data_IF_635258215888
#
_entry.id   IF_635258215888
#
_cell.length_a   1.000
_cell.length_b   1.000
_cell.length_c   1.000
_cell.angle_alpha   90.00
_cell.angle_beta   90.00
_cell.angle_gamma   90.00
#
_symmetry.space_group_name_H-M   'P 1'
#
loop_
_entity.id
_entity.type
_entity.pdbx_description
1 polymer ?
#
# COMPACT_ATOMS: atom_id res chain seq x y z
N UNK A 1 -15.77 -18.46 31.28
CA UNK A 1 -14.52 -17.56 31.92
C UNK A 1 -14.20 -16.68 30.03
N UNK A 2 -15.26 -15.25 30.36
CA UNK A 2 -14.90 -14.60 29.27
C UNK A 2 -13.99 -14.21 29.27
N UNK A 3 -12.89 -13.90 27.91
CA UNK A 3 -11.62 -13.33 28.25
C UNK A 3 -12.30 -11.76 28.14
N UNK A 4 -12.09 -10.66 28.99
CA UNK A 4 -11.78 -9.22 28.43
C UNK A 4 -11.24 -8.82 27.52
N UNK A 5 -12.12 -8.13 26.36
CA UNK A 5 -12.06 -7.47 24.42
C UNK A 5 -10.78 -6.87 25.05
N UNK A 6 -10.70 -6.04 25.83
CA UNK A 6 -9.38 -5.07 25.67
C UNK A 6 -7.67 -6.11 25.99
N UNK A 7 -8.16 -6.95 26.66
CA UNK A 7 -6.43 -8.09 26.56
C UNK A 7 -6.72 -8.61 25.97
N UNK A 8 -6.95 -9.17 24.29
CA UNK A 8 -7.31 -9.81 23.27
C UNK A 8 -6.15 -8.60 22.52
N UNK A 9 -6.79 -7.19 22.55
CA UNK A 9 -6.06 -5.80 21.73
C UNK A 9 -5.06 -5.69 22.40
N UNK A 10 -4.17 -5.92 23.25
CA UNK A 10 -3.08 -5.46 23.93
C UNK A 10 -1.86 -6.66 23.22
N UNK A 11 -2.03 -8.17 23.13
CA UNK A 11 -2.07 -8.94 22.50
C UNK A 11 -1.58 -8.66 21.18
N UNK A 12 -2.35 -8.32 20.51
CA UNK A 12 -2.59 -8.54 18.82
C UNK A 12 -1.55 -6.91 18.60
N UNK A 13 -1.24 -6.34 19.77
CA UNK A 13 -0.14 -4.85 19.64
C UNK A 13 1.35 -5.09 19.71
N UNK A 14 1.36 -6.62 20.04
CA UNK A 14 2.76 -7.20 20.44
C UNK A 14 3.47 -7.61 18.83
N UNK A 15 4.82 -7.18 18.87
CA UNK A 15 6.27 -8.27 17.75
C UNK A 15 5.11 -9.12 17.48
N UNK A 16 5.53 -9.16 16.00
CA UNK A 16 4.98 -10.21 15.45
C UNK A 16 5.42 -11.26 14.24
N UNK A 17 6.09 -12.08 14.31
CA UNK A 17 6.83 -12.94 13.02
C UNK A 17 6.98 -14.21 12.62
N UNK A 18 7.09 -14.49 11.35
CA UNK A 18 7.28 -15.57 10.89
C UNK A 18 7.24 -15.82 9.67
N UNK A 19 7.25 -16.75 9.37
CA UNK A 19 7.20 -17.13 8.07
C UNK A 19 6.24 -17.04 7.14
N UNK A 20 6.15 -16.74 6.11
CA UNK A 20 5.19 -15.99 4.80
C UNK A 20 5.45 -16.54 3.34
N UNK A 21 4.53 -16.97 2.41
CA UNK A 21 5.32 -17.35 1.04
C UNK A 21 4.75 -15.58 0.73
N UNK A 22 5.73 -15.27 0.03
CA UNK A 22 5.83 -13.80 -0.42
C UNK A 22 5.60 -14.25 -2.18
N UNK A 23 4.64 -13.46 -2.98
CA UNK A 23 4.54 -13.83 -4.92
C UNK A 23 5.88 -12.08 -4.90
N UNK A 24 6.66 -13.08 -5.77
CA UNK A 24 7.61 -12.18 -6.44
C UNK A 24 7.36 -11.45 -7.37
N UNK A 25 7.68 -12.24 -8.73
CA UNK A 25 6.68 -12.12 -10.15
C UNK A 25 6.58 -13.32 -10.80
N UNK A 26 5.95 -13.41 -12.17
CA UNK A 26 5.44 -14.60 -12.84
C UNK A 26 6.70 -15.48 -13.17
N UNK A 27 7.86 -14.93 -13.10
CA UNK A 27 9.32 -16.24 -13.38
C UNK A 27 9.69 -17.06 -12.07
N UNK A 28 10.24 -16.37 -10.88
CA UNK A 28 10.26 -16.77 -9.45
C UNK A 28 9.06 -17.09 -8.95
N UNK A 29 8.07 -16.72 -8.86
CA UNK A 29 6.56 -17.66 -8.31
C UNK A 29 7.08 -16.55 -6.71
N UNK A 30 6.15 -17.89 -6.15
CA UNK A 30 5.63 -17.30 -4.77
C UNK A 30 7.07 -18.36 -4.05
N UNK A 31 7.43 -17.41 -2.79
CA UNK A 31 8.63 -17.59 -2.28
C UNK A 31 8.94 -17.51 -0.65
N UNK A 32 9.56 -18.25 -0.07
CA UNK A 32 9.48 -18.23 1.55
C UNK A 32 9.95 -16.86 1.81
N UNK A 33 9.54 -15.58 2.90
CA UNK A 33 10.17 -14.83 3.47
C UNK A 33 9.84 -14.94 4.73
N UNK A 34 10.94 -14.47 5.71
CA UNK A 34 10.87 -14.64 7.18
C UNK A 34 10.38 -12.86 7.14
N UNK A 35 9.02 -12.52 7.75
CA UNK A 35 8.30 -11.25 8.17
C UNK A 35 8.43 -10.84 9.72
N UNK A 36 8.78 -9.49 9.44
CA UNK A 36 8.42 -9.11 10.91
C UNK A 36 7.53 -8.26 11.01
N UNK A 37 6.60 -8.13 11.34
CA UNK A 37 5.31 -6.76 12.23
C UNK A 37 5.62 -6.72 13.45
N UNK A 38 6.51 -4.91 12.90
CA UNK A 38 6.86 -4.01 14.33
C UNK A 38 5.51 -2.78 14.39
N UNK A 39 4.94 -3.16 15.52
CA UNK A 39 4.20 -2.60 16.08
C UNK A 39 4.24 -1.06 16.41
N UNK A 40 5.46 -1.14 16.91
CA UNK A 40 5.66 0.17 17.28
C UNK A 40 6.00 1.33 16.87
N UNK A 41 6.94 0.87 15.09
CA UNK A 41 7.34 1.72 13.55
C UNK A 41 5.93 1.51 13.41
N UNK A 42 5.14 0.55 13.13
CA UNK A 42 3.87 0.40 11.79
C UNK A 42 4.22 0.01 10.72
N UNK A 43 5.43 -0.88 10.89
CA UNK A 43 5.97 -1.75 9.53
C UNK A 43 5.78 -2.90 9.29
N UNK A 44 5.46 -3.31 8.35
CA UNK A 44 5.89 -4.68 7.93
C UNK A 44 7.00 -4.94 7.23
N UNK A 45 8.19 -5.57 7.67
CA UNK A 45 9.55 -5.40 7.12
C UNK A 45 9.74 -7.30 6.44
N UNK A 46 10.46 -7.21 5.71
CA UNK A 46 10.64 -9.08 5.16
C UNK A 46 12.41 -9.05 5.11
N UNK A 47 12.62 -10.36 5.56
CA UNK A 47 14.00 -10.66 4.78
C UNK A 47 14.01 -12.21 4.28
N UNK A 48 15.19 -12.83 3.68
CA UNK A 48 14.92 -14.16 3.26
C UNK A 48 14.65 -15.12 4.27
N UNK A 49 15.53 -15.50 5.22
CA UNK A 49 15.37 -16.22 5.92
C UNK A 49 15.20 -15.35 7.69
N UNK A 50 15.12 -16.07 8.00
CA UNK A 50 14.79 -16.16 10.15
C UNK A 50 16.53 -15.56 10.03
N UNK A 51 17.36 -16.35 9.86
CA UNK A 51 19.00 -16.14 10.69
C UNK A 51 19.10 -15.08 9.85
N UNK A 52 19.07 -14.43 9.15
CA UNK A 52 19.21 -13.19 8.11
C UNK A 52 18.17 -11.82 8.85
N UNK A 53 17.45 -11.88 10.26
CA UNK A 53 17.36 -10.92 10.83
C UNK A 53 18.09 -9.72 11.13
N UNK A 54 19.19 -10.12 11.45
CA UNK A 54 20.43 -9.18 11.68
C UNK A 54 21.05 -8.26 10.64
N UNK A 55 20.44 -9.01 9.38
CA UNK A 55 20.51 -8.11 8.14
C UNK A 55 19.69 -6.97 8.45
N UNK A 56 20.17 -6.48 6.96
CA UNK A 56 18.97 -5.26 6.53
C UNK A 56 17.67 -6.18 6.24
N UNK A 57 16.77 -5.12 6.44
CA UNK A 57 15.52 -5.66 5.90
C UNK A 57 15.79 -5.53 4.21
N UNK A 58 15.30 -6.52 3.09
CA UNK A 58 15.31 -6.45 1.69
C UNK A 58 13.50 -5.77 1.25
N UNK A 59 12.74 -5.40 2.00
CA UNK A 59 12.05 -4.40 2.16
C UNK A 59 10.71 -4.10 2.72
N UNK A 60 10.14 -3.00 2.69
CA UNK A 60 9.27 -2.88 3.80
C UNK A 60 7.63 -2.32 3.69
N UNK A 61 6.74 -2.36 4.28
CA UNK A 61 5.93 -1.75 4.05
C UNK A 61 5.09 -0.72 5.56
N UNK A 62 5.22 0.55 5.13
CA UNK A 62 4.64 1.31 6.45
C UNK A 62 2.75 0.84 6.36
N UNK A 63 2.19 0.35 7.39
CA UNK A 63 1.39 0.28 7.83
C UNK A 63 -0.37 1.41 7.95
N UNK A 64 0.55 2.33 7.99
CA UNK A 64 -0.48 3.40 7.99
C UNK A 64 -1.32 3.79 6.99
N UNK A 65 -2.48 3.84 6.86
CA UNK A 65 -3.55 3.46 6.01
C UNK A 65 -3.29 2.62 4.83
N UNK A 66 -2.77 1.62 5.27
CA UNK A 66 -2.86 0.36 4.56
C UNK A 66 -3.97 -0.46 4.46
N UNK A 67 -4.35 -0.81 3.37
CA UNK A 67 -5.79 -1.85 3.35
C UNK A 67 -4.92 -3.06 3.62
N UNK A 68 -5.58 -4.16 4.16
CA UNK A 68 -5.34 -6.01 4.87
C UNK A 68 -6.48 -6.66 3.73
N UNK A 69 -6.34 -6.52 2.53
CA UNK A 69 -7.56 -7.95 2.23
C UNK A 69 -7.49 -9.00 2.35
N UNK A 70 -7.88 -10.21 2.42
CA UNK A 70 -7.78 -11.73 2.50
C UNK A 70 -8.64 -11.92 1.14
N UNK A 71 -7.94 -12.88 0.13
CA UNK A 71 -8.37 -13.64 -0.84
C UNK A 71 -9.48 -14.13 -0.58
N UNK A 72 -10.13 -14.09 -1.92
CA UNK A 72 -11.48 -15.19 -2.24
C UNK A 72 -11.45 -16.51 -3.11
N UNK A 73 -9.92 -16.53 -3.40
CA UNK A 73 -9.75 -17.52 -4.34
C UNK A 73 -8.91 -18.57 -3.53
N UNK A 74 -8.00 -18.22 -2.62
CA UNK A 74 -7.20 -18.77 -1.85
C UNK A 74 -7.34 -18.71 -0.40
N UNK A 75 -7.89 -19.82 0.60
CA UNK A 75 -7.86 -19.68 2.21
C UNK A 75 -6.48 -19.28 2.84
N UNK A 76 -5.39 -19.36 1.94
CA UNK A 76 -4.45 -18.92 2.77
C UNK A 76 -3.80 -17.64 2.53
N UNK A 77 -4.46 -16.77 1.32
CA UNK A 77 -3.72 -16.06 0.41
C UNK A 77 -3.93 -14.70 0.98
N UNK A 78 -4.35 -13.82 1.36
CA UNK A 78 -4.47 -12.58 1.58
C UNK A 78 -3.00 -11.15 1.33
N UNK A 79 -3.44 -10.30 0.71
CA UNK A 79 -2.82 -8.84 0.39
C UNK A 79 -2.46 -8.06 1.31
N UNK A 80 -1.53 -7.06 1.65
CA UNK A 80 -1.26 -5.65 2.18
C UNK A 80 -0.95 -4.97 1.52
N UNK A 81 -2.03 -3.80 1.15
CA UNK A 81 -1.14 -3.03 0.15
C UNK A 81 -1.30 -1.53 0.84
N UNK A 82 -0.19 -0.84 0.48
CA UNK A 82 0.52 0.51 1.58
C UNK A 82 -0.28 1.43 0.78
N UNK A 83 -0.50 2.74 1.77
CA UNK A 83 -1.41 3.84 1.14
C UNK A 83 -0.06 4.42 0.23
N UNK A 84 0.94 4.25 -0.19
CA UNK A 84 1.45 4.54 -1.44
C UNK A 84 2.79 3.26 -1.57
N UNK A 85 3.13 2.60 -2.65
CA UNK A 85 4.04 2.19 -3.01
C UNK A 85 3.56 0.34 -3.25
N UNK A 86 4.61 -0.30 -3.41
CA UNK A 86 3.73 -1.80 -4.09
C UNK A 86 3.35 -2.59 -2.86
N UNK A 87 2.58 -3.31 -3.15
CA UNK A 87 1.58 -4.15 -2.27
C UNK A 87 2.05 -5.92 -2.35
N UNK A 88 1.91 -6.10 -1.33
CA UNK A 88 2.32 -7.85 -0.97
C UNK A 88 0.96 -8.56 -1.19
N UNK A 89 1.56 -9.48 -1.95
CA UNK A 89 0.46 -11.16 -1.86
C UNK A 89 1.19 -11.94 -1.08
N UNK A 90 0.51 -12.61 -0.04
CA UNK A 90 1.41 -12.89 1.03
C UNK A 90 0.45 -14.10 1.38
N UNK A 91 1.11 -15.56 1.62
CA UNK A 91 0.09 -17.15 1.83
C UNK A 91 0.70 -17.23 3.09
N UNK A 92 -0.17 -17.87 4.24
CA UNK A 92 0.40 -18.45 4.90
C UNK A 92 0.11 -19.81 5.13
N UNK A 93 0.84 -20.58 5.84
CA UNK A 93 0.98 -22.14 6.32
C UNK A 93 -0.27 -22.62 6.09
N UNK A 94 -1.62 -22.11 7.40
CA UNK A 94 -2.54 -22.64 7.62
C UNK A 94 -3.73 -21.37 7.57
N UNK A 95 -4.97 -21.55 7.81
CA UNK A 95 -5.96 -20.51 7.85
C UNK A 95 -6.24 -19.85 9.16
N UNK A 96 -5.58 -20.31 10.81
CA UNK A 96 -5.16 -20.12 11.66
C UNK A 96 -3.78 -18.74 11.70
N UNK A 97 -3.19 -19.28 11.04
CA UNK A 97 -1.85 -18.63 10.79
C UNK A 97 -2.23 -17.20 10.21
N UNK A 98 -2.73 -17.24 8.83
CA UNK A 98 -3.86 -16.77 8.23
C UNK A 98 -4.36 -14.84 8.76
N UNK A 99 -5.19 -15.89 9.09
CA UNK A 99 -6.17 -15.01 10.77
C UNK A 99 -5.45 -14.26 11.32
N UNK A 100 -4.16 -14.52 12.79
CA UNK A 100 -3.63 -13.82 13.14
C UNK A 100 -2.59 -12.71 12.60
N UNK A 101 -2.12 -13.31 11.36
CA UNK A 101 -1.46 -12.08 11.01
C UNK A 101 -2.47 -10.73 10.01
N UNK A 102 -3.72 -11.12 9.97
CA UNK A 102 -4.56 -10.03 9.23
C UNK A 102 -5.05 -9.45 10.47
N UNK A 103 -5.54 -10.23 11.09
CA UNK A 103 -5.82 -9.20 12.98
C UNK A 103 -4.95 -8.58 13.21
N UNK A 104 -3.54 -8.65 13.31
CA UNK A 104 -2.78 -8.01 13.63
C UNK A 104 -1.84 -7.08 13.03
N UNK A 105 -1.85 -7.23 11.59
CA UNK A 105 -1.64 -6.51 10.53
C UNK A 105 -2.95 -4.64 10.32
N UNK A 106 -4.10 -5.58 10.49
CA UNK A 106 -5.37 -4.54 10.73
C UNK A 106 -5.17 -3.68 11.71
N UNK A 107 -5.30 -4.07 13.27
CA UNK A 107 -4.37 -3.53 14.14
C UNK A 107 -3.48 -2.47 14.11
N UNK A 108 -2.64 -3.00 13.89
CA UNK A 108 -1.07 -1.75 13.78
C UNK A 108 -1.58 -0.64 12.71
N UNK A 109 -2.03 -0.95 11.42
CA UNK A 109 -1.97 -0.38 10.57
C UNK A 109 -3.69 0.93 10.87
N UNK A 110 -4.73 0.80 11.54
CA UNK A 110 -5.71 1.17 12.43
C UNK A 110 -5.33 2.17 13.29
N UNK A 111 -3.97 1.51 14.34
CA UNK A 111 -3.51 2.42 15.31
C UNK A 111 -2.57 3.86 14.50
N UNK A 112 -1.86 3.39 13.65
CA UNK A 112 -0.89 4.34 13.42
C UNK A 112 -1.59 4.74 12.50
N UNK A 113 -2.78 4.78 11.59
CA UNK A 113 -3.50 5.80 10.74
C UNK A 113 -4.16 6.42 11.50
N UNK A 114 -4.74 6.14 12.64
CA UNK A 114 -5.38 7.20 13.55
C UNK A 114 -4.98 8.35 14.37
N UNK A 115 -3.36 7.54 14.77
CA UNK A 115 -1.78 8.39 15.29
C UNK A 115 -1.62 9.47 14.40
N UNK A 116 -1.88 9.19 13.41
CA UNK A 116 -1.46 10.28 11.94
C UNK A 116 -2.13 11.01 12.19
N UNK A 117 -3.45 10.93 11.55
CA UNK A 117 -4.94 11.72 11.30
C UNK A 117 -4.97 12.61 13.03
N UNK A 118 -4.11 12.24 14.49
CA UNK A 118 -4.75 13.09 15.46
C UNK A 118 -3.45 14.16 15.11
N UNK A 119 -2.31 13.69 14.99
CA UNK A 119 -0.96 14.64 14.82
C UNK A 119 -1.05 15.40 13.30
N UNK A 120 -1.82 15.21 12.29
CA UNK A 120 -2.01 15.74 11.45
C UNK A 120 -3.21 15.87 11.03
N UNK A 121 -4.55 16.81 11.31
CA UNK A 121 -5.89 16.80 11.23
C UNK A 121 -6.28 16.89 9.64
N UNK A 122 -7.05 16.10 9.25
CA UNK A 122 -7.60 16.24 7.26
C UNK A 122 -7.51 18.14 7.57
N UNK A 123 -7.46 18.10 5.99
CA UNK A 123 -7.18 19.86 5.61
C UNK A 123 -9.02 19.86 5.65
N UNK A 124 -9.40 20.89 6.39
CA UNK A 124 -10.92 21.54 6.38
C UNK A 124 -11.83 20.98 4.68
N UNK A 125 -12.28 20.71 4.01
CA UNK A 125 -13.08 20.44 2.54
C UNK A 125 -12.62 21.85 2.30
N UNK A 126 -12.19 22.29 1.05
CA UNK A 126 -11.76 23.40 1.01
C UNK A 126 -13.62 24.22 0.36
N UNK A 127 -14.32 24.94 0.87
CA UNK A 127 -15.38 25.40 0.14
C UNK A 127 -14.93 26.16 -0.87
N UNK A 128 -15.45 25.40 -2.42
CA UNK A 128 -15.25 26.12 -3.49
C UNK A 128 -16.03 27.37 -3.03
N UNK A 129 -15.78 28.82 -2.95
CA UNK A 129 -16.31 30.01 -3.16
C UNK A 129 -17.35 29.67 -4.25
N UNK A 130 -18.29 29.65 -4.59
CA UNK A 130 -19.87 30.12 -5.31
C UNK A 130 -19.29 31.64 -6.09
N UNK A 131 -18.70 31.86 -7.17
CA UNK A 131 -18.75 33.16 -7.18
C UNK A 131 -20.09 33.03 -8.27
N UNK A 132 -21.29 33.10 -7.55
CA UNK A 132 -22.08 33.96 -8.17
C UNK A 132 -22.03 35.51 -7.68
N UNK A 133 -22.33 36.61 -9.06
CA UNK A 133 -23.16 37.33 -8.71
C UNK A 133 -22.50 38.56 -8.32
N UNK A 134 -21.97 39.90 -9.02
CA UNK A 134 -22.16 41.11 -8.76
C UNK A 134 -21.61 42.39 -8.21
N UNK A 135 -20.75 42.75 -8.29
CA UNK A 135 -20.86 44.49 -7.28
C UNK A 135 -19.61 44.43 -7.84
N UNK A 136 -19.58 46.45 -8.23
CA UNK A 136 -18.13 47.16 -8.48
C UNK A 136 -17.11 47.51 -7.41
N UNK A 137 -16.15 47.94 -7.49
CA UNK A 137 -15.16 48.48 -6.80
C UNK A 137 -14.10 48.05 -6.44
N UNK A 138 -13.07 49.09 -7.54
CA UNK A 138 -11.36 48.48 -7.22
C UNK A 138 -10.69 48.89 -5.95
N UNK A 139 -9.99 48.32 -5.97
CA UNK A 139 -8.42 48.65 -5.81
C UNK A 139 -7.55 47.10 -5.04
N UNK A 140 -6.38 47.26 -6.28
CA UNK A 140 -5.19 45.87 -6.02
C UNK A 140 -4.72 45.25 -5.09
N UNK A 141 -4.78 43.75 -5.01
CA UNK A 141 -4.31 42.94 -4.23
C UNK A 141 -2.70 43.32 -4.30
N UNK A 142 -1.64 43.03 -3.07
CA UNK A 142 -0.13 43.14 -2.78
C UNK A 142 -0.06 42.09 -3.99
N UNK A 143 0.89 42.05 -4.92
CA UNK A 143 1.83 41.00 -5.81
C UNK A 143 2.69 40.30 -4.39
N UNK A 144 1.86 39.17 -4.12
CA UNK A 144 3.78 38.07 -3.77
C UNK A 144 2.39 36.82 -3.77
N UNK A 145 3.01 36.12 -5.06
CA UNK A 145 2.73 34.42 -4.84
C UNK A 145 3.49 34.08 -6.26
N UNK A 146 4.57 33.67 -6.37
CA UNK A 146 5.28 32.47 -7.18
C UNK A 146 4.26 31.93 -7.71
N UNK A 147 4.37 31.91 -9.28
CA UNK A 147 3.57 31.35 -9.98
C UNK A 147 3.77 29.82 -10.04
N UNK A 148 3.40 28.70 -9.20
CA UNK A 148 3.32 27.70 -8.89
C UNK A 148 1.94 27.12 -9.89
N UNK A 149 1.96 27.62 -10.46
CA UNK A 149 0.38 27.03 -11.48
C UNK A 149 0.94 26.61 -12.45
N UNK A 150 1.87 26.94 -13.69
CA UNK A 150 2.79 26.18 -14.76
C UNK A 150 3.39 24.98 -14.45
N UNK A 151 3.97 24.89 -13.35
CA UNK A 151 5.30 23.66 -13.40
C UNK A 151 4.51 22.60 -13.18
N UNK A 152 3.62 22.66 -11.96
CA UNK A 152 2.77 21.90 -11.45
C UNK A 152 1.89 20.93 -12.49
N UNK A 153 0.92 21.89 -13.12
CA UNK A 153 0.70 21.45 -14.52
C UNK A 153 1.55 20.36 -15.63
N UNK A 154 2.93 21.21 -15.77
CA UNK A 154 3.72 20.22 -16.50
C UNK A 154 4.17 19.25 -16.03
N UNK A 155 4.40 18.94 -14.46
CA UNK A 155 4.36 17.78 -14.02
C UNK A 155 3.21 16.65 -14.30
N UNK A 156 2.03 16.85 -14.33
CA UNK A 156 0.51 15.80 -14.08
C UNK A 156 0.59 15.61 -15.80
N UNK A 157 1.44 16.98 -16.23
CA UNK A 157 1.40 16.46 -18.20
C UNK A 157 2.26 15.30 -18.25
N UNK A 158 3.79 15.53 -17.80
CA UNK A 158 4.26 14.00 -17.91
C UNK A 158 4.43 13.11 -16.99
N UNK A 159 3.45 13.22 -16.09
CA UNK A 159 3.08 11.58 -15.55
C UNK A 159 1.82 10.58 -16.57
N UNK A 160 1.21 11.77 -17.03
CA UNK A 160 -0.23 11.23 -18.03
C UNK A 160 0.53 10.55 -19.38
N UNK A 161 1.78 11.68 -19.80
CA UNK A 161 2.40 10.71 -21.02
C UNK A 161 3.17 9.48 -20.82
N UNK A 162 3.78 9.74 -19.55
CA UNK A 162 4.79 8.07 -19.07
C UNK A 162 3.05 6.82 -18.66
N UNK A 163 2.59 7.44 -18.19
CA UNK A 163 1.03 6.35 -17.72
C UNK A 163 0.78 5.67 -19.65
N UNK A 164 0.31 7.10 -20.58
CA UNK A 164 -0.23 6.51 -21.65
C UNK A 164 1.08 5.66 -22.31
N UNK A 165 2.34 5.70 -22.46
CA UNK A 165 3.57 4.76 -22.56
C UNK A 165 3.62 3.88 -22.71
N UNK A 166 3.24 4.02 -21.09
CA UNK A 166 3.33 2.15 -20.09
C UNK A 166 2.56 1.36 -20.71
N UNK A 167 0.99 2.38 -20.38
CA UNK A 167 -0.24 1.25 -21.39
C UNK A 167 -0.08 0.81 -22.11
N UNK A 168 0.26 1.57 -23.65
CA UNK A 168 0.67 1.45 -24.93
C UNK A 168 1.53 -0.23 -25.45
N UNK A 169 2.74 0.05 -24.21
CA UNK A 169 4.12 -0.88 -24.14
C UNK A 169 3.04 -2.20 -23.67
N UNK A 170 2.37 -1.98 -22.73
CA UNK A 170 1.46 -3.16 -21.96
C UNK A 170 0.85 -3.72 -23.42
N UNK A 171 -0.08 -2.86 -24.12
CA UNK A 171 -1.09 -3.75 -25.33
C UNK A 171 0.02 -4.01 -26.03
N UNK A 172 0.99 -3.84 -26.73
CA UNK A 172 2.26 -4.18 -27.04
C UNK A 172 2.39 -5.15 -27.05
N UNK A 173 2.96 -5.55 -25.39
CA UNK A 173 3.50 -6.68 -25.19
C UNK A 173 2.47 -7.72 -25.42
N UNK A 174 1.03 -7.42 -24.31
CA UNK A 174 -0.12 -8.63 -24.46
C UNK A 174 -0.40 -8.81 -26.27
N UNK A 175 -0.58 -8.37 -26.90
CA UNK A 175 -0.61 -8.65 -28.31
C UNK A 175 0.16 -9.88 -28.81
N UNK A 176 1.61 -9.41 -28.01
CA UNK A 176 2.70 -10.14 -28.78
C UNK A 176 2.75 -11.95 -28.15
N UNK A 177 2.06 -11.43 -26.96
CA UNK A 177 2.04 -13.10 -26.14
C UNK A 177 0.95 -14.00 -26.88
N UNK A 178 -0.15 -13.32 -27.39
CA UNK A 178 -1.48 -13.81 -27.96
C UNK A 178 -0.91 -14.27 -29.65
N UNK A 179 0.34 -13.73 -30.25
CA UNK A 179 0.77 -13.57 -31.29
C UNK A 179 1.86 -15.02 -31.23
N UNK A 180 2.35 -15.42 -30.13
CA UNK A 180 3.46 -16.37 -29.89
C UNK A 180 2.52 -17.77 -30.27
N UNK A 181 3.41 -18.45 -31.46
CA UNK A 181 3.44 -19.69 -32.16
C UNK A 181 3.39 -20.80 -31.15
N UNK A 182 1.78 -21.47 -30.93
CA UNK A 182 1.96 -22.60 -29.95
C UNK A 182 2.37 -23.83 -30.53
N UNK A 183 4.25 -23.99 -30.41
CA UNK A 183 4.56 -25.36 -30.89
C UNK A 183 4.35 -26.68 -29.84
N UNK A 184 3.29 -27.06 -30.51
CA UNK A 184 2.45 -28.56 -30.16
C UNK A 184 3.35 -29.74 -30.72
N UNK A 185 4.12 -30.43 -30.13
CA UNK A 185 4.81 -31.77 -30.27
C UNK A 185 3.97 -32.66 -31.80
N UNK A 186 5.04 -32.81 -32.77
CA UNK A 186 4.87 -34.39 -33.06
C UNK A 186 5.94 -35.14 -32.61
#
# INVERSE_FOLDING_TARGET
MRLKDGDMDENLRQPYEGQLIKFTNVVKGWQARWFILNPESGTLEYYLSESDKHERARGFIQLAGAVISPSDEDPYTFTVSPAAGESYKLRATDTRDRQMWLNRLRVVAEMHTRAIAHNHPPLAPREHRNVGGGGTGGSQPPSSTPFMGLAVLDAFTQVAEVLEEARRQHSVLATAIEDMPSYGKD
#
